data_IF_550397523177
#
_entry.id   IF_550397523177
#
_cell.length_a   1.000
_cell.length_b   1.000
_cell.length_c   1.000
_cell.angle_alpha   90.00
_cell.angle_beta   90.00
_cell.angle_gamma   90.00
#
_symmetry.space_group_name_H-M   'P 1'
#
loop_
_entity.id
_entity.type
_entity.pdbx_description
1 polymer ?
2 water ?
#
# COMPACT_ATOMS: atom_id res chain seq x y z
N UNK A 4 -1.44 6.64 -20.68
CA UNK A 4 -0.89 6.27 -19.34
C UNK A 4 -1.97 5.79 -18.36
N UNK A 5 -2.27 4.49 -18.47
CA UNK A 5 -3.21 3.80 -17.60
C UNK A 5 -2.53 2.55 -17.03
N UNK A 6 -3.34 1.58 -16.59
CA UNK A 6 -2.83 0.52 -15.69
C UNK A 6 -1.84 -0.57 -16.14
N UNK A 7 -0.66 -0.08 -16.50
CA UNK A 7 0.56 -0.82 -16.31
C UNK A 7 1.07 -0.57 -14.90
N UNK A 8 0.17 -0.30 -13.97
CA UNK A 8 0.55 -0.03 -12.57
C UNK A 8 0.38 -1.28 -11.73
N UNK A 9 1.13 -1.38 -10.63
CA UNK A 9 1.01 -2.50 -9.72
C UNK A 9 0.80 -2.05 -8.28
N UNK A 10 -0.20 -2.69 -7.67
CA UNK A 10 -0.57 -2.58 -6.27
C UNK A 10 -0.15 -3.85 -5.51
N UNK A 11 0.47 -3.67 -4.36
CA UNK A 11 0.87 -4.77 -3.52
C UNK A 11 0.02 -4.72 -2.27
N UNK A 12 -0.54 -5.86 -1.91
CA UNK A 12 -1.31 -6.02 -0.68
C UNK A 12 -0.58 -6.93 0.31
N UNK A 13 -0.47 -6.49 1.56
CA UNK A 13 0.32 -7.23 2.55
C UNK A 13 -0.53 -7.32 3.82
N UNK A 14 -0.95 -8.55 4.11
CA UNK A 14 -1.81 -8.76 5.23
C UNK A 14 -1.77 -10.23 5.56
N UNK A 15 -1.58 -10.57 6.83
CA UNK A 15 -1.57 -11.98 7.26
C UNK A 15 -2.99 -12.61 7.20
N UNK A 16 -4.04 -11.80 7.29
CA UNK A 16 -5.41 -12.30 7.16
C UNK A 16 -5.77 -12.43 5.70
N UNK A 17 -5.77 -13.66 5.21
CA UNK A 17 -6.09 -13.93 3.81
C UNK A 17 -7.49 -13.46 3.30
N UNK A 18 -8.51 -13.34 4.19
CA UNK A 18 -9.77 -12.85 3.61
C UNK A 18 -9.79 -11.32 3.42
N UNK A 19 -8.85 -10.61 4.04
CA UNK A 19 -8.64 -9.21 3.69
C UNK A 19 -7.98 -9.11 2.31
N UNK A 20 -7.06 -10.02 2.00
CA UNK A 20 -6.36 -9.95 0.72
C UNK A 20 -7.32 -10.10 -0.47
N UNK A 21 -8.15 -11.15 -0.46
CA UNK A 21 -9.13 -11.32 -1.56
C UNK A 21 -10.20 -10.23 -1.61
N UNK A 22 -10.71 -9.83 -0.45
CA UNK A 22 -11.71 -8.77 -0.41
C UNK A 22 -11.18 -7.41 -0.90
N UNK A 23 -9.87 -7.17 -0.78
CA UNK A 23 -9.26 -5.97 -1.32
C UNK A 23 -8.95 -6.16 -2.79
N UNK A 24 -8.47 -7.35 -3.12
CA UNK A 24 -8.06 -7.65 -4.48
C UNK A 24 -9.27 -7.60 -5.45
N UNK A 25 -10.45 -8.02 -4.96
CA UNK A 25 -11.68 -8.09 -5.76
C UNK A 25 -12.12 -6.69 -6.15
N UNK A 26 -12.17 -5.82 -5.14
CA UNK A 26 -12.46 -4.41 -5.34
C UNK A 26 -11.46 -3.80 -6.32
N UNK A 27 -10.17 -4.02 -6.06
CA UNK A 27 -9.12 -3.27 -6.74
C UNK A 27 -8.93 -3.73 -8.18
N UNK A 28 -9.20 -5.00 -8.47
CA UNK A 28 -9.05 -5.53 -9.82
C UNK A 28 -9.92 -4.77 -10.83
N UNK A 29 -11.12 -4.35 -10.41
CA UNK A 29 -12.05 -3.57 -11.26
C UNK A 29 -11.35 -2.36 -11.85
N UNK A 30 -10.29 -1.92 -11.17
CA UNK A 30 -9.46 -0.82 -11.64
C UNK A 30 -8.50 -1.22 -12.78
N UNK A 31 -8.32 -2.52 -12.99
CA UNK A 31 -7.53 -3.01 -14.12
C UNK A 31 -6.03 -3.12 -13.94
N UNK A 32 -5.54 -2.92 -12.71
CA UNK A 32 -4.10 -2.95 -12.48
C UNK A 32 -3.64 -4.32 -12.00
N UNK A 33 -2.33 -4.56 -12.07
CA UNK A 33 -1.74 -5.79 -11.56
C UNK A 33 -1.84 -5.77 -10.03
N UNK A 34 -2.17 -6.91 -9.42
CA UNK A 34 -2.25 -6.98 -7.97
C UNK A 34 -1.45 -8.19 -7.53
N UNK A 35 -0.43 -7.94 -6.71
CA UNK A 35 0.34 -8.98 -6.04
C UNK A 35 0.08 -8.93 -4.51
N UNK A 36 -0.14 -10.09 -3.90
CA UNK A 36 -0.51 -10.21 -2.48
C UNK A 36 0.47 -11.10 -1.69
N UNK A 37 0.64 -10.78 -0.41
CA UNK A 37 1.60 -11.47 0.45
C UNK A 37 1.02 -11.51 1.84
N UNK A 38 1.18 -12.65 2.50
CA UNK A 38 0.72 -12.76 3.86
C UNK A 38 1.86 -12.45 4.81
N UNK A 39 3.04 -12.21 4.26
CA UNK A 39 4.24 -11.98 5.08
C UNK A 39 5.00 -10.75 4.57
N UNK A 40 5.26 -9.77 5.45
CA UNK A 40 6.01 -8.57 5.10
C UNK A 40 7.48 -8.90 4.71
N UNK A 41 8.05 -9.97 5.25
CA UNK A 41 9.40 -10.37 4.80
C UNK A 41 9.38 -10.71 3.31
N UNK A 42 8.42 -11.55 2.89
CA UNK A 42 8.27 -11.97 1.50
C UNK A 42 7.96 -10.76 0.62
N UNK A 43 7.19 -9.83 1.15
CA UNK A 43 6.82 -8.63 0.42
C UNK A 43 8.07 -7.79 0.12
N UNK A 44 8.91 -7.58 1.14
CA UNK A 44 10.20 -6.83 1.02
C UNK A 44 11.10 -7.48 0.00
N UNK A 45 11.20 -8.80 0.01
CA UNK A 45 11.99 -9.53 -0.99
C UNK A 45 11.50 -9.26 -2.40
N UNK A 46 10.19 -9.45 -2.61
CA UNK A 46 9.54 -9.22 -3.91
C UNK A 46 9.78 -7.82 -4.47
N UNK A 47 9.90 -6.82 -3.59
CA UNK A 47 10.13 -5.40 -4.01
C UNK A 47 11.47 -5.15 -4.68
N UNK A 48 12.44 -6.01 -4.41
CA UNK A 48 13.74 -5.91 -5.08
C UNK A 48 13.65 -6.27 -6.55
N UNK A 49 12.67 -7.08 -6.93
CA UNK A 49 12.59 -7.58 -8.32
C UNK A 49 11.39 -7.13 -9.16
N UNK A 50 10.38 -6.55 -8.49
CA UNK A 50 9.04 -6.23 -9.05
C UNK A 50 8.71 -4.77 -8.80
N UNK A 51 8.42 -4.07 -9.90
CA UNK A 51 7.91 -2.70 -9.90
C UNK A 51 6.52 -2.58 -9.20
N UNK A 52 6.41 -1.68 -8.22
CA UNK A 52 5.17 -1.54 -7.44
C UNK A 52 4.95 -0.05 -7.30
N UNK A 53 3.71 0.42 -7.49
CA UNK A 53 3.42 1.84 -7.35
C UNK A 53 2.73 2.15 -6.03
N UNK A 54 2.02 1.17 -5.47
CA UNK A 54 1.22 1.36 -4.23
C UNK A 54 1.22 0.08 -3.40
N UNK A 55 1.44 0.24 -2.10
CA UNK A 55 1.30 -0.88 -1.17
C UNK A 55 0.29 -0.53 -0.06
N UNK A 56 -0.58 -1.51 0.25
CA UNK A 56 -1.46 -1.46 1.40
C UNK A 56 -1.01 -2.57 2.35
N UNK A 57 -0.56 -2.21 3.54
CA UNK A 57 -0.23 -3.16 4.58
C UNK A 57 -1.16 -3.09 5.76
N UNK A 58 -1.36 -4.22 6.41
CA UNK A 58 -2.00 -4.18 7.70
C UNK A 58 -1.11 -3.61 8.82
N UNK A 59 -1.72 -3.15 9.90
CA UNK A 59 -0.97 -2.56 10.99
C UNK A 59 -0.29 -3.63 11.85
N UNK A 60 -1.04 -4.64 12.26
CA UNK A 60 -0.53 -5.66 13.18
C UNK A 60 -0.38 -7.01 12.50
N UNK A 61 0.86 -7.48 12.43
CA UNK A 61 1.25 -8.65 11.65
C UNK A 61 2.35 -9.34 12.43
N UNK A 62 2.46 -10.66 12.31
CA UNK A 62 3.48 -11.38 13.09
C UNK A 62 4.96 -10.88 12.96
N UNK A 63 5.57 -11.03 11.79
CA UNK A 63 7.01 -10.70 11.59
C UNK A 63 7.36 -9.26 11.95
N UNK A 64 6.58 -8.30 11.48
CA UNK A 64 6.81 -6.88 11.88
C UNK A 64 5.51 -6.05 11.74
N UNK A 65 5.38 -4.98 12.51
CA UNK A 65 4.24 -4.09 12.32
C UNK A 65 4.24 -3.46 10.94
N UNK A 66 3.07 -3.00 10.48
CA UNK A 66 2.94 -2.41 9.17
C UNK A 66 3.68 -1.09 9.16
N UNK A 67 3.82 -0.48 10.32
CA UNK A 67 4.57 0.77 10.37
C UNK A 67 6.11 0.54 10.29
N UNK A 68 6.59 -0.63 10.70
CA UNK A 68 8.02 -1.00 10.53
C UNK A 68 8.26 -1.38 9.05
N UNK A 69 7.39 -2.23 8.50
CA UNK A 69 7.41 -2.62 7.08
C UNK A 69 7.36 -1.39 6.16
N UNK A 70 6.37 -0.53 6.35
CA UNK A 70 6.21 0.70 5.58
C UNK A 70 7.35 1.69 5.77
N UNK A 71 7.96 1.78 6.96
CA UNK A 71 9.19 2.58 7.04
C UNK A 71 10.33 1.97 6.19
N UNK A 72 10.49 0.66 6.20
CA UNK A 72 11.50 0.08 5.27
C UNK A 72 11.19 0.39 3.82
N UNK A 73 9.91 0.35 3.43
CA UNK A 73 9.48 0.73 2.06
C UNK A 73 9.85 2.19 1.72
N UNK A 74 9.52 3.08 2.64
CA UNK A 74 9.84 4.49 2.55
C UNK A 74 11.31 4.71 2.26
N UNK A 75 12.17 4.00 2.98
CA UNK A 75 13.61 4.21 2.89
C UNK A 75 14.24 3.66 1.61
N UNK A 76 13.72 2.58 1.04
CA UNK A 76 14.32 2.02 -0.15
C UNK A 76 13.55 2.36 -1.42
N UNK A 77 12.27 2.69 -1.30
CA UNK A 77 11.40 2.89 -2.50
C UNK A 77 10.54 4.08 -2.24
N UNK A 78 11.16 5.26 -2.15
CA UNK A 78 10.53 6.52 -1.78
C UNK A 78 9.32 6.95 -2.62
N UNK A 79 9.18 6.43 -3.84
CA UNK A 79 8.11 6.79 -4.76
C UNK A 79 6.83 5.98 -4.59
N UNK A 80 6.92 4.80 -3.97
CA UNK A 80 5.73 4.00 -3.70
C UNK A 80 4.76 4.74 -2.77
N UNK A 81 3.46 4.76 -3.14
CA UNK A 81 2.40 5.17 -2.16
C UNK A 81 2.24 4.12 -1.04
N UNK A 82 2.36 4.57 0.22
CA UNK A 82 2.28 3.66 1.38
C UNK A 82 1.00 3.81 2.19
N UNK A 83 0.22 2.75 2.24
CA UNK A 83 -1.08 2.88 2.88
C UNK A 83 -1.12 1.85 4.00
N UNK A 84 -1.59 2.23 5.19
CA UNK A 84 -1.74 1.27 6.30
C UNK A 84 -3.19 1.09 6.64
N UNK A 85 -3.61 -0.16 6.88
CA UNK A 85 -4.98 -0.42 7.32
C UNK A 85 -5.01 -0.29 8.84
N UNK A 86 -6.01 0.42 9.34
CA UNK A 86 -6.06 0.74 10.74
C UNK A 86 -7.45 0.50 11.29
N UNK A 87 -7.56 -0.24 12.38
CA UNK A 87 -8.82 -0.26 13.20
C UNK A 87 -8.94 0.90 14.21
N UNK A 88 -10.11 1.02 14.85
CA UNK A 88 -10.27 1.84 16.06
C UNK A 88 -9.26 1.35 17.14
N UNK A 89 -9.01 0.03 17.18
CA UNK A 89 -7.99 -0.59 18.02
C UNK A 89 -6.55 -0.06 17.84
N UNK A 90 -6.21 0.43 16.65
CA UNK A 90 -4.87 0.86 16.33
C UNK A 90 -4.75 2.37 16.30
N UNK A 91 -5.61 3.06 17.05
CA UNK A 91 -5.64 4.52 17.00
C UNK A 91 -4.29 5.17 17.32
N UNK A 92 -3.72 4.82 18.46
CA UNK A 92 -2.41 5.29 18.90
C UNK A 92 -1.32 5.15 17.84
N UNK A 93 -1.09 3.92 17.41
CA UNK A 93 -0.07 3.58 16.40
C UNK A 93 -0.31 4.26 15.08
N UNK A 94 -1.56 4.57 14.77
CA UNK A 94 -1.81 5.18 13.47
C UNK A 94 -1.39 6.64 13.53
N UNK A 95 -1.75 7.29 14.62
CA UNK A 95 -1.40 8.67 14.84
C UNK A 95 0.14 8.88 14.80
N UNK A 96 0.89 8.16 15.65
CA UNK A 96 2.37 8.09 15.56
C UNK A 96 2.90 7.80 14.12
N UNK A 97 2.43 6.76 13.47
CA UNK A 97 2.86 6.47 12.10
C UNK A 97 2.69 7.67 11.14
N UNK A 98 1.64 8.45 11.43
CA UNK A 98 1.36 9.66 10.69
C UNK A 98 2.34 10.76 11.11
N UNK A 99 2.42 11.00 12.42
CA UNK A 99 3.22 12.09 12.94
C UNK A 99 4.65 12.05 12.34
N UNK A 100 5.15 10.84 12.12
CA UNK A 100 6.50 10.61 11.65
C UNK A 100 6.63 10.10 10.24
N UNK A 101 5.66 10.37 9.36
CA UNK A 101 5.91 10.20 7.91
C UNK A 101 5.93 8.80 7.29
N UNK A 102 5.60 7.78 8.09
CA UNK A 102 5.66 6.36 7.68
C UNK A 102 4.63 5.89 6.61
N UNK A 103 3.50 6.58 6.53
CA UNK A 103 2.42 6.19 5.65
C UNK A 103 1.98 7.45 4.91
N UNK A 104 1.62 7.23 3.65
CA UNK A 104 1.05 8.29 2.81
C UNK A 104 -0.41 8.58 3.26
N UNK A 105 -1.13 7.54 3.70
CA UNK A 105 -2.52 7.65 4.05
C UNK A 105 -2.81 6.44 4.95
N UNK A 106 -3.99 6.45 5.60
CA UNK A 106 -4.53 5.24 6.21
C UNK A 106 -5.95 4.92 5.72
N UNK A 107 -6.28 3.63 5.74
CA UNK A 107 -7.62 3.15 5.38
C UNK A 107 -8.26 2.57 6.67
N UNK A 108 -9.28 3.24 7.19
CA UNK A 108 -10.02 2.73 8.36
C UNK A 108 -10.79 1.44 8.02
N UNK A 109 -10.65 0.41 8.85
CA UNK A 109 -11.38 -0.82 8.66
C UNK A 109 -12.38 -0.92 9.81
N UNK A 110 -13.68 -1.25 9.56
CA UNK A 110 -14.34 -1.58 8.29
C UNK A 110 -14.41 -0.41 7.33
N UNK A 111 -14.13 -0.67 6.05
CA UNK A 111 -14.21 0.38 5.03
C UNK A 111 -15.46 0.10 4.20
N UNK A 112 -15.83 1.06 3.36
CA UNK A 112 -16.78 0.78 2.29
C UNK A 112 -15.97 0.62 1.01
N UNK A 113 -16.36 -0.33 0.17
CA UNK A 113 -15.74 -0.47 -1.14
C UNK A 113 -15.27 0.86 -1.72
N UNK A 114 -16.13 1.87 -1.64
CA UNK A 114 -15.82 3.20 -2.12
C UNK A 114 -14.50 3.74 -1.58
N UNK A 115 -14.12 3.29 -0.38
CA UNK A 115 -12.94 3.76 0.34
C UNK A 115 -11.65 3.21 -0.24
N UNK A 116 -11.63 1.94 -0.60
CA UNK A 116 -10.44 1.42 -1.20
C UNK A 116 -10.25 2.08 -2.57
N UNK A 117 -11.30 2.14 -3.39
CA UNK A 117 -11.17 2.67 -4.73
C UNK A 117 -10.52 4.03 -4.73
N UNK A 118 -11.09 4.94 -3.94
CA UNK A 118 -10.48 6.20 -3.48
C UNK A 118 -9.02 6.16 -3.06
N UNK A 119 -8.64 5.33 -2.08
CA UNK A 119 -7.23 5.41 -1.63
C UNK A 119 -6.28 4.97 -2.76
N UNK A 120 -6.74 4.00 -3.53
CA UNK A 120 -5.90 3.38 -4.54
C UNK A 120 -5.78 4.29 -5.78
N UNK A 121 -6.90 4.82 -6.28
CA UNK A 121 -6.84 5.63 -7.49
C UNK A 121 -6.00 6.89 -7.29
N UNK A 122 -6.26 7.62 -6.20
CA UNK A 122 -5.48 8.79 -5.78
C UNK A 122 -3.98 8.46 -5.56
N UNK A 123 -3.72 7.37 -4.85
CA UNK A 123 -2.36 6.96 -4.57
C UNK A 123 -1.56 6.60 -5.82
N UNK A 124 -2.20 5.89 -6.73
CA UNK A 124 -1.61 5.49 -7.99
C UNK A 124 -1.32 6.72 -8.84
N UNK A 125 -2.21 7.73 -8.79
CA UNK A 125 -1.90 8.99 -9.46
C UNK A 125 -0.69 9.70 -8.88
N UNK A 126 -0.54 9.69 -7.55
CA UNK A 126 0.63 10.33 -6.95
C UNK A 126 1.92 9.56 -7.17
N UNK A 127 1.86 8.22 -7.21
CA UNK A 127 3.03 7.42 -7.58
C UNK A 127 3.50 7.75 -9.02
N UNK A 128 2.57 7.84 -9.94
CA UNK A 128 2.90 8.38 -11.27
C UNK A 128 3.69 9.71 -11.22
N UNK A 129 3.17 10.72 -10.51
CA UNK A 129 3.80 12.03 -10.43
C UNK A 129 5.25 11.95 -9.96
N UNK A 130 5.48 11.10 -9.00
CA UNK A 130 6.79 10.98 -8.38
C UNK A 130 7.73 10.28 -9.31
N UNK A 131 7.24 9.18 -9.88
CA UNK A 131 8.03 8.40 -10.81
C UNK A 131 8.43 9.20 -12.04
N UNK A 132 7.47 9.93 -12.61
CA UNK A 132 7.66 10.55 -13.95
C UNK A 132 8.18 11.96 -13.86
N UNK A 133 8.40 12.41 -12.63
CA UNK A 133 8.80 13.77 -12.36
C UNK A 133 10.08 14.16 -13.09
N UNK A 134 10.03 15.24 -13.85
CA UNK A 134 11.23 15.83 -14.40
C UNK A 134 11.72 15.05 -15.63
N UNK A 135 11.14 13.88 -15.87
CA UNK A 135 11.55 13.03 -16.98
C UNK A 135 10.77 13.37 -18.22
N UNK A 136 11.51 13.42 -19.33
CA UNK A 136 10.91 13.56 -20.62
C UNK A 136 9.80 12.55 -20.77
N UNK A 137 8.59 13.11 -21.11
CA UNK A 137 7.46 12.27 -21.45
C UNK A 137 7.49 12.19 -22.99
N UNK A 138 6.70 11.29 -23.62
CA UNK A 138 6.79 11.14 -25.12
C UNK A 138 5.42 10.91 -25.91
#
# INVERSE_FOLDING_TARGET
MSLNYKNYTVMLVDDEQPILNSLKRLIKRLGCNIITFTSPLDALEALKGTSVQLVISDMRMPEMGGEVFLEQVAKSYPDIERVVISGYADAQATIDAVNRGKISRFLLKPWEDEDVFKVVEKGLQLAFLREENLRLQEETEAKNKQEGHHHHHH
#
